data_IF_206964677649
#
_entry.id   IF_206964677649
#
_cell.length_a   1.000
_cell.length_b   1.000
_cell.length_c   1.000
_cell.angle_alpha   90.00
_cell.angle_beta   90.00
_cell.angle_gamma   90.00
#
_symmetry.space_group_name_H-M   'P 1'
#
loop_
_entity.id
_entity.type
_entity.pdbx_description
1 polymer ?
#
# COMPACT_ATOMS: atom_id res chain seq x y z
N UNK A 1 5.41 -24.26 -9.76
CA UNK A 1 6.80 -24.52 -10.55
C UNK A 1 5.47 -23.74 -11.97
N UNK A 2 4.76 -23.90 -11.88
CA UNK A 2 3.45 -23.00 -12.69
C UNK A 2 3.94 -21.48 -12.78
N UNK A 3 4.34 -20.90 -11.37
CA UNK A 3 4.16 -19.87 -11.04
C UNK A 3 5.38 -18.59 -11.91
N UNK A 4 6.20 -19.52 -11.88
CA UNK A 4 7.41 -18.15 -12.35
C UNK A 4 7.37 -17.83 -13.60
N UNK A 5 6.76 -19.02 -14.56
CA UNK A 5 6.54 -18.94 -16.43
C UNK A 5 5.51 -17.56 -16.23
N UNK A 6 4.48 -17.46 -15.61
CA UNK A 6 3.09 -16.91 -15.89
C UNK A 6 3.88 -15.58 -15.45
N UNK A 7 4.11 -15.20 -14.03
CA UNK A 7 4.80 -13.95 -13.86
C UNK A 7 5.56 -13.66 -14.72
N UNK A 8 7.11 -14.11 -15.08
CA UNK A 8 7.79 -13.09 -16.27
C UNK A 8 7.08 -13.60 -17.69
N UNK A 9 5.90 -13.67 -18.26
CA UNK A 9 5.16 -13.67 -19.17
C UNK A 9 4.19 -11.95 -19.05
N UNK A 10 3.47 -12.20 -17.76
CA UNK A 10 3.07 -10.72 -17.44
C UNK A 10 3.98 -9.92 -17.20
N UNK A 11 5.14 -9.96 -16.98
CA UNK A 11 5.83 -8.65 -16.67
C UNK A 11 6.33 -8.00 -18.08
N UNK A 12 6.94 -9.40 -19.03
CA UNK A 12 7.14 -9.31 -20.49
C UNK A 12 6.08 -8.13 -21.21
N UNK A 13 4.68 -8.88 -21.06
CA UNK A 13 3.20 -8.13 -21.76
C UNK A 13 3.63 -6.88 -21.20
N UNK A 14 3.69 -6.76 -19.48
CA UNK A 14 3.99 -4.99 -19.28
C UNK A 14 4.98 -4.28 -19.97
N UNK A 15 5.64 -4.55 -19.51
CA UNK A 15 7.17 -3.77 -20.73
C UNK A 15 7.02 -3.92 -21.76
N UNK A 16 6.25 -4.72 -22.90
CA UNK A 16 5.97 -4.29 -23.86
C UNK A 16 4.49 -3.49 -24.70
N UNK A 17 3.42 -3.12 -23.28
CA UNK A 17 2.57 -2.20 -22.80
C UNK A 17 3.43 -0.86 -22.90
N UNK A 18 4.81 -0.84 -22.17
CA UNK A 18 4.93 0.14 -21.56
C UNK A 18 5.64 1.63 -22.01
N UNK A 19 4.98 1.44 -23.37
CA UNK A 19 5.25 2.79 -24.22
C UNK A 19 3.79 2.85 -24.90
N UNK A 20 2.92 3.39 -24.27
CA UNK A 20 1.57 3.53 -24.48
C UNK A 20 1.09 4.86 -26.01
N UNK A 21 2.40 5.36 -26.11
CA UNK A 21 2.31 6.13 -27.34
C UNK A 21 1.91 7.68 -27.59
N UNK A 22 1.78 8.31 -28.36
CA UNK A 22 1.37 9.26 -28.55
C UNK A 22 -0.32 9.57 -28.64
N UNK A 23 -1.52 10.67 -28.04
CA UNK A 23 -2.51 10.51 -28.25
C UNK A 23 -3.24 10.56 -29.24
N UNK A 24 -3.29 9.38 -29.99
CA UNK A 24 -3.97 9.69 -31.80
C UNK A 24 -5.11 8.79 -31.93
N UNK A 25 -6.08 8.85 -32.66
CA UNK A 25 -7.15 8.28 -32.81
C UNK A 25 -6.47 6.29 -32.86
N UNK A 26 -5.95 6.21 -33.39
CA UNK A 26 -4.90 5.12 -34.07
C UNK A 26 -4.65 4.72 -32.96
N UNK A 27 -3.63 4.91 -31.75
CA UNK A 27 -3.45 4.62 -30.73
C UNK A 27 -4.10 4.08 -30.08
N UNK A 28 -5.29 4.96 -29.74
CA UNK A 28 -6.40 4.80 -28.78
C UNK A 28 -7.36 3.41 -29.60
N UNK A 29 -7.49 3.57 -30.61
CA UNK A 29 -8.23 2.21 -31.30
C UNK A 29 -7.19 0.94 -30.99
N UNK A 30 -5.93 0.74 -31.35
CA UNK A 30 -5.17 -0.02 -30.95
C UNK A 30 -5.16 -0.48 -29.27
N UNK A 31 -5.01 0.43 -28.66
CA UNK A 31 -5.40 -0.11 -27.17
C UNK A 31 -6.68 -0.13 -26.65
N UNK A 32 -7.71 0.14 -27.12
CA UNK A 32 -8.84 -0.53 -27.20
C UNK A 32 -9.05 -2.12 -27.48
N UNK A 33 -8.57 -2.34 -28.65
CA UNK A 33 -8.66 -3.82 -29.62
C UNK A 33 -7.63 -4.36 -28.61
N UNK A 34 -6.52 -4.40 -27.94
CA UNK A 34 -5.70 -5.34 -26.54
C UNK A 34 -6.72 -5.72 -25.64
N UNK A 35 -7.70 -4.64 -25.26
CA UNK A 35 -8.39 -4.67 -24.31
C UNK A 35 -9.68 -5.99 -24.82
N UNK A 36 -9.75 -5.72 -25.91
CA UNK A 36 -11.00 -6.56 -26.83
C UNK A 36 -12.14 -5.96 -26.46
N UNK A 37 -12.08 -4.22 -26.91
CA UNK A 37 -13.31 -3.58 -27.19
C UNK A 37 -12.98 -2.97 -28.62
N UNK A 38 -14.53 -2.91 -28.55
CA UNK A 38 -14.92 -2.78 -30.65
C UNK A 38 -14.80 -1.07 -31.12
N UNK A 39 -14.20 -0.39 -31.76
CA UNK A 39 -14.01 0.67 -32.22
C UNK A 39 -14.80 1.23 -33.45
N UNK A 40 -15.82 2.79 -33.06
CA UNK A 40 -16.59 2.62 -34.01
C UNK A 40 -16.03 4.52 -34.55
N UNK A 41 -15.95 4.91 -35.92
CA UNK A 41 -15.75 6.27 -35.78
C UNK A 41 -17.17 6.76 -36.89
N UNK A 42 -17.75 7.99 -36.06
CA UNK A 42 -18.77 8.68 -36.68
C UNK A 42 -18.72 9.99 -36.71
N UNK A 43 -18.80 10.99 -37.76
CA UNK A 43 -19.10 12.08 -38.19
C UNK A 43 -20.13 12.92 -37.54
N UNK A 44 -20.21 13.76 -36.23
CA UNK A 44 -21.38 14.32 -35.41
C UNK A 44 -21.53 15.77 -36.12
N UNK A 45 -21.17 16.62 -36.58
CA UNK A 45 -21.36 17.70 -37.12
C UNK A 45 -20.67 18.15 -38.85
N UNK A 46 -21.28 18.09 -39.53
CA UNK A 46 -20.44 18.45 -41.11
C UNK A 46 -19.62 19.43 -40.98
N UNK A 47 -19.66 20.42 -39.87
CA UNK A 47 -19.08 22.02 -40.30
C UNK A 47 -18.47 22.13 -39.72
N UNK A 48 -17.78 21.64 -38.39
CA UNK A 48 -16.78 21.71 -37.17
C UNK A 48 -15.67 20.53 -37.56
N UNK A 49 -15.94 19.68 -38.44
CA UNK A 49 -14.58 17.99 -38.41
C UNK A 49 -15.21 17.66 -36.53
N UNK A 50 -15.98 17.69 -36.36
CA UNK A 50 -16.40 17.21 -35.06
C UNK A 50 -16.29 15.63 -35.19
N UNK A 51 -15.74 14.52 -34.48
CA UNK A 51 -15.95 13.22 -34.52
C UNK A 51 -16.17 12.77 -33.66
N UNK A 52 -16.56 11.39 -33.20
CA UNK A 52 -16.95 10.75 -32.37
C UNK A 52 -16.02 9.23 -32.56
N UNK A 53 -15.56 8.84 -31.52
CA UNK A 53 -14.76 7.54 -31.72
C UNK A 53 -15.34 6.82 -30.25
N UNK A 54 -16.44 5.86 -30.55
CA UNK A 54 -17.42 5.26 -29.49
C UNK A 54 -16.19 3.79 -29.65
N UNK A 55 -16.08 3.39 -27.97
CA UNK A 55 -15.19 2.00 -27.90
C UNK A 55 -16.53 1.29 -27.06
N UNK A 56 -16.83 0.03 -27.51
CA UNK A 56 -17.89 -0.36 -27.11
C UNK A 56 -17.28 -2.05 -26.50
N UNK A 57 -17.95 -2.21 -25.43
CA UNK A 57 -17.66 -3.67 -24.49
C UNK A 57 -18.86 -4.34 -24.40
N UNK A 58 -19.04 -5.06 -24.17
CA UNK A 58 -20.20 -6.15 -23.84
C UNK A 58 -21.53 -5.30 -23.36
N UNK A 59 -21.34 -4.45 -22.36
CA UNK A 59 -22.36 -3.65 -21.20
C UNK A 59 -22.19 -1.96 -20.97
N UNK A 60 -20.51 -2.10 -21.32
CA UNK A 60 -20.53 -0.21 -21.31
C UNK A 60 -20.00 0.53 -22.98
N UNK A 61 -20.28 1.39 -22.71
CA UNK A 61 -19.55 2.60 -24.16
C UNK A 61 -18.94 3.73 -24.04
N UNK A 62 -17.81 4.04 -24.32
CA UNK A 62 -17.13 5.48 -23.95
C UNK A 62 -17.57 5.98 -25.25
N UNK A 63 -17.62 6.91 -25.47
CA UNK A 63 -18.34 7.80 -26.49
C UNK A 63 -17.05 9.14 -26.51
N UNK A 64 -16.18 9.31 -27.11
CA UNK A 64 -14.72 10.44 -27.31
C UNK A 64 -15.02 11.82 -28.39
N UNK A 65 -15.41 12.76 -28.01
CA UNK A 65 -15.91 13.49 -28.88
C UNK A 65 -14.77 14.63 -29.53
N UNK A 66 -14.43 14.46 -30.20
CA UNK A 66 -13.00 14.68 -30.51
C UNK A 66 -12.71 15.73 -31.98
N UNK A 67 -11.74 16.46 -32.33
CA UNK A 67 -11.29 17.03 -34.09
C UNK A 67 -10.25 16.56 -33.74
N UNK A 68 -9.92 16.58 -34.78
CA UNK A 68 -8.46 15.84 -35.51
C UNK A 68 -7.19 17.23 -35.88
N UNK A 69 -6.23 17.19 -35.08
CA UNK A 69 -5.34 18.81 -35.18
C UNK A 69 -4.45 18.14 -36.67
N UNK A 70 -4.24 18.80 -37.12
CA UNK A 70 -2.66 19.01 -38.44
C UNK A 70 -1.84 18.25 -38.12
N UNK A 71 -1.34 17.91 -36.92
CA UNK A 71 0.29 16.98 -36.24
C UNK A 71 -0.69 15.75 -36.34
N UNK A 72 -1.89 14.95 -36.60
CA UNK A 72 -3.14 13.68 -36.69
C UNK A 72 -2.66 14.11 -34.97
N UNK A 73 -2.54 14.77 -33.31
CA UNK A 73 -3.19 14.65 -31.81
C UNK A 73 -4.29 14.81 -32.19
N UNK A 74 -5.19 14.61 -31.02
CA UNK A 74 -6.64 14.68 -31.41
C UNK A 74 -7.00 15.85 -30.23
N UNK A 75 -8.02 16.97 -30.54
CA UNK A 75 -8.40 18.27 -29.67
C UNK A 75 -9.81 17.01 -28.70
N UNK A 76 -9.61 16.54 -27.93
CA UNK A 76 -10.61 15.76 -26.99
C UNK A 76 -11.66 17.41 -26.72
N UNK A 77 -13.12 17.07 -27.04
CA UNK A 77 -14.02 17.84 -26.42
C UNK A 77 -14.71 17.80 -25.38
N UNK A 78 -15.00 16.25 -25.25
CA UNK A 78 -15.93 15.74 -24.55
C UNK A 78 -15.55 13.96 -24.06
N UNK A 79 -15.70 13.39 -23.31
CA UNK A 79 -15.53 11.66 -23.22
C UNK A 79 -17.07 11.41 -22.13
N UNK A 80 -17.75 10.57 -22.35
CA UNK A 80 -18.88 10.11 -21.55
C UNK A 80 -18.62 8.47 -21.67
N UNK A 81 -18.97 8.01 -20.76
CA UNK A 81 -18.79 6.08 -20.25
C UNK A 81 -20.38 6.38 -20.04
N UNK A 82 -20.72 5.34 -20.72
CA UNK A 82 -22.20 4.43 -20.60
C UNK A 82 -22.54 3.26 -20.44
N UNK A 83 -23.42 3.07 -19.38
CA UNK A 83 -23.37 1.74 -18.99
C UNK A 83 -25.16 0.63 -19.70
N UNK A 84 -24.99 -0.25 -20.09
CA UNK A 84 -26.05 -0.97 -20.71
C UNK A 84 -27.37 -1.09 -19.56
N UNK A 85 -26.95 -1.13 -18.34
CA UNK A 85 -27.54 -1.32 -17.51
C UNK A 85 -28.42 0.08 -17.05
N UNK A 86 -28.02 1.04 -17.00
CA UNK A 86 -27.95 2.46 -16.96
C UNK A 86 -27.57 2.57 -15.33
N UNK A 87 -26.82 1.77 -14.75
CA UNK A 87 -26.34 2.16 -13.07
C UNK A 87 -25.70 3.76 -13.01
N UNK A 88 -26.38 4.15 -12.34
CA UNK A 88 -26.68 5.84 -12.12
C UNK A 88 -25.70 6.04 -10.75
N UNK A 89 -25.16 5.01 -10.54
CA UNK A 89 -24.28 5.12 -9.24
C UNK A 89 -22.65 5.17 -9.95
N UNK A 90 -22.48 4.28 -10.84
CA UNK A 90 -20.85 3.96 -10.87
C UNK A 90 -20.80 6.07 -11.25
N UNK A 91 -19.48 5.79 -10.58
CA UNK A 91 -18.71 7.07 -10.93
C UNK A 91 -17.31 6.87 -11.43
N UNK A 92 -17.59 7.67 -12.66
CA UNK A 92 -16.16 8.10 -13.25
C UNK A 92 -15.32 9.80 -13.43
N UNK A 93 -15.72 10.08 -12.03
CA UNK A 93 -15.47 11.46 -11.58
C UNK A 93 -14.69 11.49 -10.26
N UNK A 94 -13.47 11.93 -10.26
CA UNK A 94 -12.91 11.58 -9.12
C UNK A 94 -13.29 12.42 -7.73
N UNK A 95 -13.59 12.25 -6.60
CA UNK A 95 -14.35 12.42 -5.76
C UNK A 95 -13.63 13.39 -4.89
N UNK A 96 -12.61 14.14 -5.09
CA UNK A 96 -11.87 15.14 -4.55
C UNK A 96 -12.11 16.19 -5.31
N UNK A 97 -11.73 16.44 -6.68
CA UNK A 97 -11.78 16.81 -8.08
C UNK A 97 -12.95 17.43 -8.67
N UNK A 98 -13.61 16.75 -8.88
CA UNK A 98 -15.28 16.34 -9.26
C UNK A 98 -14.76 16.48 -10.89
N UNK A 99 -13.76 15.89 -11.20
CA UNK A 99 -12.75 16.13 -12.83
C UNK A 99 -13.40 14.85 -13.58
N UNK A 100 -13.38 14.72 -14.63
CA UNK A 100 -13.84 13.29 -15.43
C UNK A 100 -12.37 12.89 -15.39
N UNK A 101 -12.52 11.47 -15.18
CA UNK A 101 -10.79 10.53 -14.78
C UNK A 101 -10.47 10.63 -16.64
N UNK A 102 -11.36 10.13 -17.63
CA UNK A 102 -11.72 9.47 -19.07
C UNK A 102 -11.01 11.20 -19.51
N UNK A 103 -11.40 12.23 -19.37
CA UNK A 103 -11.48 13.36 -20.31
C UNK A 103 -9.83 13.89 -19.92
N UNK A 104 -9.27 13.78 -18.21
CA UNK A 104 -8.14 13.76 -17.81
C UNK A 104 -7.11 13.02 -18.50
N UNK A 105 -7.44 11.62 -18.32
CA UNK A 105 -6.02 10.87 -19.55
C UNK A 105 -6.30 11.08 -20.66
N UNK A 106 -7.09 11.73 -21.26
CA UNK A 106 -6.48 12.01 -22.58
C UNK A 106 -6.19 13.94 -23.16
N UNK A 107 -6.42 14.52 -22.05
CA UNK A 107 -5.89 15.90 -21.96
C UNK A 107 -4.98 16.19 -21.36
N UNK A 108 -4.50 15.76 -19.99
CA UNK A 108 -3.80 16.04 -18.95
C UNK A 108 -2.60 15.54 -19.03
N UNK A 109 -2.31 14.22 -19.59
CA UNK A 109 -1.39 13.47 -19.72
C UNK A 109 -0.55 13.36 -21.25
N UNK A 110 0.74 13.50 -21.01
CA UNK A 110 1.79 12.94 -22.36
C UNK A 110 1.67 11.96 -23.40
N UNK A 111 1.09 10.68 -22.70
CA UNK A 111 1.05 9.31 -23.51
C UNK A 111 -0.39 8.87 -23.05
N UNK A 112 -1.33 7.56 -23.55
CA UNK A 112 -1.57 7.32 -23.07
C UNK A 112 -1.75 6.72 -22.04
N UNK A 113 -0.79 6.15 -21.24
CA UNK A 113 -0.76 5.42 -19.91
C UNK A 113 -1.60 5.29 -19.35
N UNK A 114 -2.94 6.22 -18.77
CA UNK A 114 -3.47 6.54 -18.02
C UNK A 114 -4.45 6.16 -18.26
N UNK A 115 -5.13 6.38 -19.72
CA UNK A 115 -6.22 5.62 -20.78
C UNK A 115 -5.66 4.13 -20.40
N UNK A 116 -4.71 4.19 -21.03
CA UNK A 116 -4.27 2.27 -20.81
C UNK A 116 -4.72 1.54 -19.47
N UNK A 117 -4.77 2.00 -18.14
CA UNK A 117 -5.09 1.97 -16.85
C UNK A 117 -6.44 1.60 -16.80
N UNK A 118 -6.86 2.94 -17.27
CA UNK A 118 -8.17 2.97 -16.94
C UNK A 118 -9.47 1.85 -18.31
N UNK A 119 -8.56 1.41 -19.49
CA UNK A 119 -8.90 0.39 -20.37
C UNK A 119 -8.66 -0.51 -19.80
N UNK A 120 -7.72 -0.96 -18.90
CA UNK A 120 -7.57 -2.20 -18.40
C UNK A 120 -8.86 -2.88 -17.15
N UNK A 121 -8.74 -1.56 -16.17
CA UNK A 121 -10.14 -1.49 -14.93
C UNK A 121 -11.25 -1.81 -15.81
N UNK A 122 -11.81 -1.08 -16.95
CA UNK A 122 -12.83 -1.07 -17.84
C UNK A 122 -12.92 -2.41 -17.87
N UNK A 123 -12.17 -2.97 -18.46
CA UNK A 123 -11.88 -4.46 -19.42
C UNK A 123 -12.16 -5.53 -18.47
N UNK A 124 -12.25 -5.42 -17.06
CA UNK A 124 -11.82 -6.16 -15.85
C UNK A 124 -13.80 -6.41 -15.37
N UNK A 125 -13.89 -4.67 -15.57
CA UNK A 125 -15.77 -4.93 -15.07
C UNK A 125 -16.66 -5.29 -16.29
N UNK A 126 -16.23 -5.02 -17.14
CA UNK A 126 -17.03 -5.77 -18.71
C UNK A 126 -17.01 -6.66 -18.78
N UNK A 127 -16.21 -7.50 -18.49
CA UNK A 127 -15.73 -9.44 -18.67
C UNK A 127 -16.52 -9.92 -17.96
N UNK A 128 -16.49 -9.12 -16.17
CA UNK A 128 -16.55 -10.31 -15.43
C UNK A 128 -17.74 -9.51 -14.33
N UNK A 129 -18.72 -8.75 -15.40
CA UNK A 129 -20.77 -8.42 -14.85
C UNK A 129 -21.05 -9.29 -15.71
N UNK A 130 -22.24 -10.21 -15.11
CA UNK A 130 -22.91 -11.27 -15.54
C UNK A 130 -24.26 -10.73 -15.00
N UNK A 131 -25.39 -11.70 -15.54
CA UNK A 131 -26.59 -11.63 -14.89
C UNK A 131 -27.11 -11.10 -13.76
N UNK A 132 -26.39 -12.04 -12.69
CA UNK A 132 -26.62 -12.07 -11.67
C UNK A 132 -25.39 -11.20 -10.48
N UNK A 133 -24.63 -10.45 -11.55
CA UNK A 133 -23.75 -9.45 -10.61
C UNK A 133 -23.00 -8.73 -11.46
N UNK A 134 -23.22 -7.53 -11.00
CA UNK A 134 -22.71 -5.79 -11.74
C UNK A 134 -21.35 -5.73 -10.81
N UNK A 135 -20.06 -6.03 -11.59
CA UNK A 135 -18.81 -5.44 -11.06
C UNK A 135 -18.99 -3.89 -10.98
N UNK A 136 -19.71 -3.18 -11.79
CA UNK A 136 -19.39 -1.80 -11.72
C UNK A 136 -20.07 -1.67 -10.40
N UNK A 137 -21.32 -1.94 -10.10
CA UNK A 137 -22.11 -1.80 -8.67
C UNK A 137 -21.38 -2.13 -7.37
N UNK A 138 -20.51 -3.31 -7.73
CA UNK A 138 -19.68 -3.84 -6.85
C UNK A 138 -18.69 -2.87 -6.40
N UNK A 139 -17.80 -2.34 -7.24
CA UNK A 139 -17.09 -1.28 -7.48
C UNK A 139 -17.37 -0.15 -6.11
N UNK A 140 -18.34 0.29 -6.44
CA UNK A 140 -19.09 1.47 -5.80
C UNK A 140 -19.65 1.01 -4.48
N UNK A 141 -19.99 -0.50 -4.24
CA UNK A 141 -19.52 -0.71 -2.81
C UNK A 141 -18.75 -0.77 -1.64
N UNK A 142 -17.75 -1.41 -2.76
CA UNK A 142 -16.32 -1.49 -2.29
C UNK A 142 -16.08 0.42 -1.79
N UNK A 143 -15.88 1.11 -2.47
CA UNK A 143 -16.38 2.37 -2.32
C UNK A 143 -16.78 2.79 -0.79
N UNK A 144 -17.65 2.52 -0.75
CA UNK A 144 -18.66 2.99 -0.03
C UNK A 144 -18.54 2.39 1.40
N UNK A 145 -18.40 1.05 1.32
CA UNK A 145 -17.87 0.34 2.24
C UNK A 145 -16.87 1.38 3.24
N UNK A 146 -15.47 1.08 2.68
CA UNK A 146 -14.29 1.94 3.01
C UNK A 146 -14.59 3.35 3.64
N UNK A 147 -15.48 4.09 3.06
CA UNK A 147 -16.04 5.14 3.05
C UNK A 147 -16.44 5.89 4.67
N UNK A 148 -16.68 4.03 4.77
CA UNK A 148 -17.59 4.39 6.28
C UNK A 148 -16.64 3.91 7.54
N UNK A 149 -15.56 3.69 6.83
CA UNK A 149 -14.09 3.16 7.93
C UNK A 149 -13.32 4.32 7.81
N UNK A 150 -13.39 5.13 7.33
CA UNK A 150 -12.16 6.21 7.48
C UNK A 150 -12.52 7.00 6.03
N UNK A 151 -11.69 7.62 5.78
CA UNK A 151 -10.97 8.79 4.22
C UNK A 151 -10.89 7.87 3.39
N UNK A 152 -11.81 8.35 2.21
CA UNK A 152 -11.37 8.00 1.01
C UNK A 152 -11.80 8.87 0.28
N UNK A 153 -11.05 8.32 -1.38
CA UNK A 153 -10.96 9.50 -2.47
C UNK A 153 -11.28 7.98 -3.65
N UNK A 154 -12.17 8.59 -4.76
CA UNK A 154 -12.87 7.53 -5.20
C UNK A 154 -12.22 7.98 -6.53
N UNK A 155 -11.58 7.39 -7.50
CA UNK A 155 -10.95 7.92 -9.06
C UNK A 155 -9.49 8.29 -8.88
N UNK A 156 -8.68 7.85 -7.87
CA UNK A 156 -7.90 8.93 -7.39
C UNK A 156 -6.44 8.23 -8.55
N UNK A 157 -5.82 9.88 -9.27
CA UNK A 157 -4.69 9.87 -9.85
C UNK A 157 -5.50 9.61 -11.10
N UNK A 158 -6.85 9.80 -11.82
CA UNK A 158 -7.50 9.64 -13.34
C UNK A 158 -7.78 8.36 -13.21
N UNK A 159 -7.53 7.22 -12.17
CA UNK A 159 -7.90 5.96 -12.67
C UNK A 159 -9.10 5.78 -12.29
N UNK A 160 -9.63 4.15 -12.39
CA UNK A 160 -10.01 3.54 -11.33
C UNK A 160 -9.47 2.83 -10.51
N UNK A 161 -8.98 3.70 -9.31
CA UNK A 161 -8.61 3.54 -8.12
C UNK A 161 -9.22 3.91 -7.00
N UNK A 162 -9.14 3.44 -5.70
CA UNK A 162 -9.92 3.84 -4.34
C UNK A 162 -8.82 3.93 -3.45
N UNK A 163 -8.34 5.55 -3.23
CA UNK A 163 -7.50 5.78 -2.02
C UNK A 163 -8.42 5.66 -0.47
N UNK A 164 -7.59 5.10 0.05
CA UNK A 164 -8.36 4.63 1.80
C UNK A 164 -7.21 5.45 2.45
N UNK A 165 -7.34 6.66 3.30
CA UNK A 165 -6.44 6.90 4.54
C UNK A 165 -4.94 7.73 4.08
N UNK A 166 -5.31 8.04 2.61
CA UNK A 166 -4.11 8.40 1.89
C UNK A 166 -2.64 7.54 1.71
N UNK A 167 -2.53 6.14 2.10
CA UNK A 167 -2.29 4.57 2.04
C UNK A 167 -2.57 4.27 1.49
N UNK A 168 -3.47 4.00 1.10
CA UNK A 168 -3.74 2.12 0.69
C UNK A 168 -4.60 2.81 -0.96
N UNK A 169 -3.90 2.01 -1.89
CA UNK A 169 -4.82 2.71 -3.49
C UNK A 169 -5.09 0.98 -3.86
N UNK A 170 -6.60 1.15 -3.88
CA UNK A 170 -7.40 0.16 -4.15
C UNK A 170 -7.91 -0.25 -5.21
N UNK A 171 -7.56 -1.38 -6.26
CA UNK A 171 -7.96 -1.26 -7.31
C UNK A 171 -8.58 -2.48 -7.74
N UNK A 172 -9.21 -3.01 -9.11
CA UNK A 172 -9.34 -4.20 -9.33
C UNK A 172 -8.31 -4.98 -9.96
N UNK A 173 -8.22 -6.41 -9.88
CA UNK A 173 -6.97 -6.94 -11.11
C UNK A 173 -8.06 -8.14 -11.53
N UNK A 174 -7.44 -8.48 -12.77
CA UNK A 174 -7.97 -9.75 -13.80
C UNK A 174 -6.76 -10.61 -13.01
N UNK A 175 -6.80 -11.96 -12.70
CA UNK A 175 -5.77 -13.28 -12.10
C UNK A 175 -6.66 -14.20 -11.79
N UNK A 176 -6.26 -15.51 -12.69
CA UNK A 176 -6.51 -16.79 -12.33
C UNK A 176 -6.56 -17.03 -11.07
N UNK A 177 -5.80 -17.19 -10.41
CA UNK A 177 -5.44 -17.19 -9.42
C UNK A 177 -6.61 -17.01 -8.04
N UNK A 178 -6.62 -15.82 -8.24
CA UNK A 178 -7.79 -15.17 -7.29
C UNK A 178 -9.06 -15.20 -7.39
N UNK A 179 -10.06 -15.24 -6.30
CA UNK A 179 -11.13 -15.34 -6.66
C UNK A 179 -12.28 -14.21 -5.21
N UNK A 180 -12.60 -12.90 -5.90
CA UNK A 180 -13.18 -12.01 -5.32
C UNK A 180 -14.66 -12.49 -4.16
N UNK A 181 -14.32 -12.33 -2.69
CA UNK A 181 -15.66 -12.67 -2.04
C UNK A 181 -16.89 -11.60 -2.49
N UNK A 182 -17.99 -12.21 -3.25
CA UNK A 182 -19.09 -11.57 -2.90
C UNK A 182 -19.87 -10.84 -1.55
N UNK A 183 -20.33 -9.66 -1.20
CA UNK A 183 -20.24 -8.79 -0.05
C UNK A 183 -21.98 -8.57 -0.60
N UNK A 184 -22.96 -8.68 0.26
CA UNK A 184 -24.04 -8.32 -0.03
C UNK A 184 -24.56 -6.84 1.10
N UNK A 185 -25.73 -6.32 0.42
CA UNK A 185 -26.26 -5.17 1.06
C UNK A 185 -25.80 -4.62 2.72
N UNK A 186 -25.85 -5.98 3.24
CA UNK A 186 -26.18 -6.05 4.91
C UNK A 186 -24.42 -6.15 5.29
N UNK A 187 -23.66 -5.99 4.53
CA UNK A 187 -22.15 -6.57 4.72
C UNK A 187 -21.93 -7.87 5.59
N UNK A 188 -22.64 -8.62 4.77
CA UNK A 188 -22.21 -10.25 4.73
C UNK A 188 -21.83 -10.71 3.61
N UNK A 189 -20.82 -12.31 3.90
CA UNK A 189 -20.31 -12.71 3.08
C UNK A 189 -21.15 -13.45 2.14
N UNK A 190 -21.39 -13.31 1.17
CA UNK A 190 -22.03 -14.55 0.29
C UNK A 190 -21.11 -15.40 -0.17
N UNK A 191 -21.81 -17.07 -0.50
CA UNK A 191 -20.94 -18.03 -0.56
C UNK A 191 -20.31 -17.55 -2.19
N UNK A 192 -20.94 -16.83 -2.98
CA UNK A 192 -20.17 -16.77 -4.08
C UNK A 192 -19.36 -15.93 -4.26
N UNK A 193 -18.51 -16.42 -5.39
CA UNK A 193 -16.61 -16.43 -5.51
C UNK A 193 -16.69 -15.65 -7.02
N UNK A 194 -16.86 -14.42 -7.54
CA UNK A 194 -16.00 -13.97 -8.73
C UNK A 194 -15.00 -14.64 -9.07
N UNK A 195 -14.75 -16.00 -9.58
CA UNK A 195 -13.39 -15.79 -10.31
C UNK A 195 -12.46 -15.08 -10.99
N UNK A 196 -11.60 -15.00 -10.78
CA UNK A 196 -10.44 -14.76 -11.80
C UNK A 196 -10.57 -13.10 -11.57
N UNK A 197 -10.99 -12.81 -10.34
CA UNK A 197 -10.81 -11.62 -10.05
C UNK A 197 -10.43 -11.19 -8.12
N UNK A 198 -9.63 -10.11 -8.16
CA UNK A 198 -9.01 -9.84 -7.08
C UNK A 198 -8.91 -8.13 -6.69
N UNK A 199 -8.84 -7.84 -5.57
CA UNK A 199 -8.49 -6.50 -5.06
C UNK A 199 -7.03 -6.38 -4.89
N UNK A 200 -6.43 -5.39 -5.84
CA UNK A 200 -4.68 -4.98 -5.62
C UNK A 200 -4.98 -4.12 -4.68
N UNK A 201 -4.02 -3.80 -3.59
CA UNK A 201 -3.63 -3.02 -2.84
C UNK A 201 -2.03 -2.85 -2.98
N UNK A 202 -1.83 -1.04 -3.45
CA UNK A 202 -0.77 -0.81 -3.27
C UNK A 202 -0.70 0.85 -2.44
N UNK A 203 0.64 0.50 -1.44
CA UNK A 203 0.73 1.29 -0.16
C UNK A 203 1.69 2.42 -1.09
N UNK A 204 0.93 3.65 -0.38
CA UNK A 204 1.92 5.07 -1.18
C UNK A 204 3.13 5.00 -0.27
N UNK A 205 3.91 4.29 0.91
CA UNK A 205 5.07 4.10 1.29
C UNK A 205 5.27 2.72 1.59
N UNK A 206 6.38 2.08 1.47
CA UNK A 206 6.33 0.73 2.01
C UNK A 206 5.94 0.42 3.57
N UNK A 207 5.39 -0.34 4.12
CA UNK A 207 4.99 -0.61 5.23
C UNK A 207 5.86 -1.69 5.61
N UNK A 208 5.79 -2.38 6.91
CA UNK A 208 5.89 -3.63 6.91
C UNK A 208 4.82 -4.30 8.25
N UNK A 209 5.11 -5.72 8.22
CA UNK A 209 4.48 -6.51 8.68
C UNK A 209 5.27 -7.79 9.03
N UNK A 210 4.80 -9.17 10.42
CA UNK A 210 5.04 -10.10 9.91
C UNK A 210 4.53 -10.84 8.68
N UNK A 211 5.17 -11.67 8.04
CA UNK A 211 4.98 -12.49 7.22
C UNK A 211 2.71 -13.21 7.55
N UNK A 212 3.13 -13.88 8.15
CA UNK A 212 1.81 -14.64 9.29
C UNK A 212 0.38 -13.85 9.06
N UNK A 213 1.00 -12.52 9.71
CA UNK A 213 -0.29 -11.64 9.99
C UNK A 213 -1.59 -11.22 9.07
N UNK A 214 -1.10 -11.77 8.04
CA UNK A 214 -1.84 -10.98 6.89
C UNK A 214 -2.17 -12.55 6.24
N UNK A 215 -3.38 -12.81 6.00
CA UNK A 215 -4.62 -13.39 5.02
C UNK A 215 -4.14 -13.00 3.40
N UNK A 216 -3.27 -12.46 3.13
CA UNK A 216 -2.80 -11.69 2.08
C UNK A 216 -1.59 -12.38 0.75
N UNK A 217 -1.65 -12.02 -0.41
CA UNK A 217 -1.03 -13.16 -1.16
C UNK A 217 0.35 -12.10 -1.61
N UNK A 218 1.67 -11.61 -0.99
CA UNK A 218 2.64 -10.58 -1.38
C UNK A 218 3.00 -10.40 -2.78
N UNK A 219 3.20 -9.87 -3.17
CA UNK A 219 3.68 -9.88 -4.42
C UNK A 219 5.42 -9.77 -4.74
N UNK A 220 6.06 -9.13 -3.45
CA UNK A 220 7.47 -8.84 -3.44
C UNK A 220 8.07 -9.16 -2.06
N UNK A 221 8.67 -10.45 -1.83
CA UNK A 221 8.80 -10.56 -0.06
C UNK A 221 10.74 -10.05 0.11
N UNK A 222 11.06 -9.16 0.81
CA UNK A 222 12.12 -9.02 1.08
C UNK A 222 12.13 -8.79 2.62
N UNK A 223 12.70 -10.12 3.20
CA UNK A 223 12.87 -10.15 4.56
C UNK A 223 13.72 -9.12 4.99
N UNK A 224 13.79 -8.18 6.11
CA UNK A 224 13.75 -7.16 6.98
C UNK A 224 14.11 -7.39 8.20
N UNK A 225 15.08 -6.86 9.15
CA UNK A 225 15.57 -6.93 10.25
C UNK A 225 15.82 -5.37 10.80
N UNK A 226 15.19 -5.39 11.86
CA UNK A 226 15.20 -3.70 12.46
C UNK A 226 16.71 -4.17 13.41
N UNK A 227 16.62 -4.93 13.73
CA UNK A 227 17.68 -5.19 14.62
C UNK A 227 17.96 -7.02 14.75
N UNK A 228 19.63 -6.91 14.34
CA UNK A 228 20.56 -8.05 14.28
C UNK A 228 20.51 -8.31 16.18
N UNK A 229 20.54 -9.61 15.76
CA UNK A 229 19.86 -9.95 17.57
C UNK A 229 21.66 -10.72 18.35
N UNK A 230 22.68 -10.54 17.71
CA UNK A 230 23.93 -10.14 18.61
C UNK A 230 24.09 -9.16 18.20
N UNK A 231 23.88 -7.82 17.95
CA UNK A 231 24.57 -6.51 17.56
C UNK A 231 23.64 -5.96 19.44
N UNK A 232 24.76 -5.21 20.09
CA UNK A 232 24.57 -4.69 21.41
C UNK A 232 24.40 -3.01 20.90
N UNK A 233 23.54 -2.10 21.54
CA UNK A 233 23.95 -0.70 20.82
C UNK A 233 23.95 0.37 21.91
N UNK A 234 24.89 1.01 22.02
CA UNK A 234 25.18 2.22 22.87
C UNK A 234 24.68 3.57 22.52
N UNK A 235 24.23 3.78 23.56
CA UNK A 235 22.99 5.49 23.42
C UNK A 235 24.53 6.31 22.82
N UNK A 236 23.96 7.38 21.82
CA UNK A 236 25.05 8.39 21.48
C UNK A 236 24.77 9.66 22.67
N UNK A 237 24.00 9.38 23.15
CA UNK A 237 23.75 10.87 24.51
C UNK A 237 23.97 10.47 25.88
N UNK A 238 23.84 8.98 25.79
CA UNK A 238 23.54 8.90 27.20
C UNK A 238 24.90 7.45 27.35
N UNK A 239 25.93 7.04 27.81
CA UNK A 239 26.94 6.63 27.51
C UNK A 239 26.59 5.09 28.75
N UNK A 240 25.29 5.22 29.40
CA UNK A 240 25.11 4.41 30.31
C UNK A 240 23.69 3.84 29.95
N UNK A 241 23.56 4.27 28.90
CA UNK A 241 22.09 3.45 28.23
C UNK A 241 22.29 2.78 27.09
N UNK A 242 21.96 1.09 27.18
CA UNK A 242 22.26 0.27 26.37
C UNK A 242 21.15 -0.33 25.41
N UNK A 243 20.94 -1.05 24.24
CA UNK A 243 19.80 -1.40 23.94
C UNK A 243 20.01 -2.95 23.27
N UNK A 244 19.69 -3.49 23.35
CA UNK A 244 19.80 -4.95 22.78
C UNK A 244 17.84 -5.31 21.72
N UNK A 245 18.17 -5.22 20.46
CA UNK A 245 17.13 -5.83 19.99
C UNK A 245 17.14 -7.29 20.00
N UNK A 246 15.77 -7.63 19.99
CA UNK A 246 15.50 -9.66 19.71
C UNK A 246 14.14 -9.23 19.08
N UNK A 247 14.08 -10.00 17.60
CA UNK A 247 13.18 -10.08 16.72
C UNK A 247 12.89 -11.51 16.60
N UNK A 248 11.68 -11.71 17.35
CA UNK A 248 11.35 -13.16 17.52
C UNK A 248 10.00 -12.94 16.46
N UNK A 249 10.24 -12.90 15.19
CA UNK A 249 8.87 -13.36 13.79
C UNK A 249 9.58 -14.56 13.81
N UNK A 250 8.72 -15.73 13.57
CA UNK A 250 8.68 -16.85 13.10
C UNK A 250 9.36 -17.15 11.82
N UNK A 251 8.95 -16.34 11.19
CA UNK A 251 8.77 -16.17 9.82
C UNK A 251 9.32 -15.00 9.30
N UNK A 252 10.20 -13.70 10.18
CA UNK A 252 10.45 -12.39 9.74
C UNK A 252 9.49 -11.34 9.19
N UNK A 253 10.02 -10.02 9.38
CA UNK A 253 9.17 -9.32 8.81
C UNK A 253 9.25 -9.19 7.46
N UNK A 254 8.24 -9.04 6.32
CA UNK A 254 8.09 -8.36 5.07
C UNK A 254 8.11 -7.16 4.58
N UNK A 255 8.30 -6.24 3.48
CA UNK A 255 8.04 -5.12 3.27
C UNK A 255 7.12 -5.63 2.13
N UNK A 256 5.92 -4.76 2.67
CA UNK A 256 4.97 -4.86 1.92
C UNK A 256 4.56 -3.25 1.28
N UNK A 257 4.65 -3.53 0.00
CA UNK A 257 4.37 -2.37 -1.26
C UNK A 257 3.08 -2.87 -1.82
N UNK A 258 2.99 -3.91 -2.45
CA UNK A 258 1.61 -3.84 -3.22
C UNK A 258 1.37 -5.63 -3.01
N UNK A 259 0.19 -6.04 -2.30
CA UNK A 259 -0.66 -7.36 -2.03
C UNK A 259 -1.64 -7.53 -2.67
N UNK A 260 -2.79 -8.77 -2.61
CA UNK A 260 -3.47 -9.00 -2.56
C UNK A 260 -4.60 -9.16 -1.96
N UNK A 261 -6.01 -8.90 -1.72
CA UNK A 261 -6.96 -9.01 -1.37
C UNK A 261 -7.92 -9.52 -1.86
N UNK A 262 -8.57 -11.11 -1.37
CA UNK A 262 -9.79 -11.59 -1.62
C UNK A 262 -11.45 -11.23 -0.92
N UNK A 263 -11.26 -10.95 0.15
CA UNK A 263 -12.40 -10.68 1.23
C UNK A 263 -12.27 -9.05 1.70
N UNK A 264 -13.26 -8.59 1.02
CA UNK A 264 -12.97 -6.98 1.41
C UNK A 264 -13.77 -6.73 2.79
N UNK A 265 -14.43 -7.97 3.57
CA UNK A 265 -14.22 -7.50 5.24
C UNK A 265 -13.78 -7.23 6.08
N UNK A 266 -12.55 -8.02 5.63
CA UNK A 266 -10.72 -8.23 6.37
C UNK A 266 -10.25 -6.72 6.16
N UNK A 267 -10.60 -6.06 5.13
CA UNK A 267 -9.52 -5.01 4.59
C UNK A 267 -9.09 -3.79 6.07
N UNK A 268 -10.48 -3.41 6.47
CA UNK A 268 -10.08 -2.85 7.43
C UNK A 268 -9.50 -3.20 8.84
N UNK A 269 -9.33 -3.91 9.19
CA UNK A 269 -8.59 -5.02 10.29
C UNK A 269 -6.85 -4.88 9.41
N UNK A 270 -6.97 -4.90 8.29
CA UNK A 270 -5.50 -5.43 7.49
C UNK A 270 -5.18 -4.16 7.67
N UNK A 271 -5.94 -2.91 7.41
CA UNK A 271 -5.47 -1.33 7.37
C UNK A 271 -4.67 -0.91 8.49
N UNK A 272 -5.73 -1.06 9.84
CA UNK A 272 -5.29 -0.75 11.50
C UNK A 272 -4.09 -1.46 11.72
N UNK A 273 -3.80 -2.90 11.19
CA UNK A 273 -2.98 -3.59 11.89
C UNK A 273 -1.55 -3.15 10.49
N UNK A 274 -1.68 -2.69 9.62
CA UNK A 274 -0.41 -2.39 8.89
C UNK A 274 0.09 -1.28 9.40
N UNK A 275 -1.22 -0.16 9.49
CA UNK A 275 -0.51 1.32 10.03
C UNK A 275 0.04 1.02 11.49
N UNK A 276 -0.55 -0.06 12.57
CA UNK A 276 -0.17 -0.12 14.27
C UNK A 276 1.45 -0.32 13.97
N UNK A 277 1.63 -1.47 12.59
CA UNK A 277 3.10 -1.58 13.05
C UNK A 277 4.33 -0.78 12.03
N UNK A 278 3.43 -0.13 11.29
CA UNK A 278 4.35 1.09 10.89
C UNK A 278 4.79 1.98 11.87
N UNK A 279 3.30 2.39 12.91
CA UNK A 279 3.86 3.21 13.54
C UNK A 279 5.09 2.85 14.71
N UNK A 280 4.85 1.64 14.80
CA UNK A 280 5.85 1.13 16.05
C UNK A 280 7.35 0.84 15.19
N UNK A 281 7.28 0.77 13.89
CA UNK A 281 8.90 0.37 13.49
C UNK A 281 9.30 1.95 12.85
N UNK A 282 8.77 2.76 13.01
CA UNK A 282 9.01 4.05 12.62
C UNK A 282 9.70 4.54 14.25
N UNK A 283 9.17 4.28 15.68
CA UNK A 283 9.64 4.32 16.85
C UNK A 283 11.02 3.54 17.00
N UNK A 284 11.15 1.96 16.18
CA UNK A 284 12.09 1.30 16.53
C UNK A 284 13.48 1.93 15.42
N UNK A 285 13.09 2.44 14.04
CA UNK A 285 13.87 3.11 13.39
C UNK A 285 14.41 4.27 14.47
N UNK A 286 13.73 4.84 14.86
CA UNK A 286 14.53 6.52 15.08
C UNK A 286 15.04 6.18 16.36
N UNK A 287 14.92 4.89 17.45
CA UNK A 287 15.38 4.60 18.61
C UNK A 287 16.77 4.40 18.10
N UNK A 288 16.99 3.17 17.02
CA UNK A 288 18.19 2.45 17.22
C UNK A 288 19.08 3.79 16.09
N UNK A 289 18.15 4.81 15.31
CA UNK A 289 19.44 6.04 15.25
C UNK A 289 20.02 6.76 15.64
N UNK A 290 19.52 6.94 17.04
CA UNK A 290 20.33 7.36 18.25
C UNK A 290 21.42 6.27 18.83
N UNK A 291 21.40 5.43 18.76
CA UNK A 291 22.48 4.39 19.08
C UNK A 291 23.71 3.98 18.44
N UNK A 292 24.88 3.45 18.58
CA UNK A 292 25.78 2.75 17.48
C UNK A 292 25.96 1.49 18.16
N UNK A 293 26.49 0.80 17.53
CA UNK A 293 26.97 -0.47 17.57
C UNK A 293 28.12 -0.47 18.55
N UNK A 294 28.19 -1.27 19.47
CA UNK A 294 29.35 -1.59 20.07
C UNK A 294 30.21 -2.60 19.46
N UNK A 295 31.07 -2.23 18.97
CA UNK A 295 31.94 -3.37 18.71
C UNK A 295 32.37 -3.91 19.36
N UNK A 296 32.27 -5.30 19.92
CA UNK A 296 32.69 -6.40 21.38
C UNK A 296 33.97 -6.60 20.69
N UNK A 297 34.61 -6.39 19.82
CA UNK A 297 36.35 -7.06 19.48
C UNK A 297 36.99 -5.81 19.98
N UNK A 298 36.32 -4.15 20.05
CA UNK A 298 37.16 -3.43 19.95
C UNK A 298 37.08 -3.24 21.74
N UNK A 299 35.89 -3.84 22.62
CA UNK A 299 35.70 -3.62 24.00
C UNK A 299 36.49 -4.61 24.74
N UNK A 300 36.79 -5.72 23.95
CA UNK A 300 37.47 -6.90 24.25
C UNK A 300 39.05 -6.87 24.19
N UNK A 301 39.62 -6.17 23.36
CA UNK A 301 41.40 -5.20 22.97
C UNK A 301 41.83 -4.47 24.44
N UNK A 302 40.70 -4.05 24.29
CA UNK A 302 40.99 -2.42 25.74
C UNK A 302 40.52 -3.46 27.11
N UNK A 303 40.39 -4.83 27.49
CA UNK A 303 40.21 -5.66 28.26
C UNK A 303 41.37 -5.55 29.31
N UNK A 304 42.34 -5.92 28.73
CA UNK A 304 43.59 -5.88 29.63
C UNK A 304 44.11 -4.40 30.11
N UNK A 305 43.54 -3.36 29.73
CA UNK A 305 43.64 -1.85 30.17
C UNK A 305 42.69 -1.47 31.60
N UNK A 306 41.15 -1.96 31.06
CA UNK A 306 40.27 -1.47 32.17
C UNK A 306 40.58 -2.60 33.16
N UNK A 307 40.92 -3.35 33.53
CA UNK A 307 41.61 -4.44 34.02
C UNK A 307 42.70 -4.25 35.04
N UNK A 308 43.38 -3.23 34.44
CA UNK A 308 44.84 -2.84 35.30
C UNK A 308 44.26 -1.37 35.91
N UNK A 309 43.24 -0.65 35.17
CA UNK A 309 42.85 0.81 36.20
C UNK A 309 41.55 -0.22 37.38
N UNK A 310 41.50 -1.24 37.08
CA UNK A 310 40.56 -1.70 38.15
C UNK A 310 41.83 -2.34 38.95
N UNK A 311 42.42 -3.23 39.23
CA UNK A 311 43.92 -3.11 40.01
C UNK A 311 44.25 -2.25 40.69
N UNK A 312 44.25 -0.68 40.07
CA UNK A 312 44.98 0.27 40.26
C UNK A 312 44.18 1.16 41.38
N UNK A 313 42.90 1.05 41.19
CA UNK A 313 41.88 1.89 41.62
C UNK A 313 41.80 0.84 42.87
N UNK A 314 42.31 0.93 44.09
CA UNK A 314 42.23 0.62 45.53
C UNK A 314 40.91 2.26 46.24
N UNK A 315 39.87 1.06 46.43
CA UNK A 315 38.87 1.48 47.64
C UNK A 315 38.28 3.09 47.07
N UNK A 316 36.96 2.55 47.60
CA UNK A 316 35.71 3.67 46.92
C UNK A 316 35.51 4.03 45.51
N UNK A 317 36.56 4.00 44.47
CA UNK A 317 35.36 4.13 43.32
C UNK A 317 34.21 2.87 43.56
N UNK A 318 33.25 3.19 43.46
CA UNK A 318 31.99 2.59 43.04
C UNK A 318 31.92 2.65 41.45
N UNK A 319 32.19 1.08 41.08
CA UNK A 319 31.88 0.88 39.87
C UNK A 319 30.72 1.70 39.40
N UNK A 320 30.00 3.19 39.35
CA UNK A 320 28.67 3.18 39.05
C UNK A 320 28.48 2.78 37.65
N UNK A 321 28.54 1.32 37.50
CA UNK A 321 27.68 0.76 36.32
C UNK A 321 26.61 0.97 36.42
N UNK A 322 25.92 1.73 36.87
CA UNK A 322 24.54 2.62 36.60
C UNK A 322 24.38 1.80 35.06
N UNK A 323 24.53 0.94 34.30
CA UNK A 323 23.81 0.75 32.88
C UNK A 323 23.00 -0.16 32.57
N UNK A 324 21.83 0.97 32.17
CA UNK A 324 20.39 0.79 32.04
C UNK A 324 20.28 0.06 30.81
N UNK A 325 19.69 -1.18 31.04
CA UNK A 325 19.74 -1.97 29.65
C UNK A 325 17.95 -2.15 29.52
N UNK A 326 18.17 -1.48 28.16
CA UNK A 326 16.35 -2.36 27.08
C UNK A 326 16.72 -3.08 26.28
N UNK A 327 15.88 -3.64 26.65
CA UNK A 327 15.16 -4.70 25.65
C UNK A 327 14.05 -4.45 24.49
N UNK A 328 14.29 -4.78 23.73
CA UNK A 328 13.08 -4.78 22.87
C UNK A 328 12.75 -6.40 22.32
N UNK A 329 11.60 -6.70 22.47
CA UNK A 329 10.95 -8.09 21.86
C UNK A 329 10.10 -7.92 21.34
N UNK A 330 10.20 -8.27 20.01
CA UNK A 330 8.51 -8.48 19.07
C UNK A 330 8.46 -10.12 18.73
N UNK A 331 7.44 -10.41 19.73
CA UNK A 331 6.74 -11.75 19.78
C UNK A 331 5.07 -11.76 18.94
N UNK A 332 4.70 -11.96 17.83
CA UNK A 332 3.92 -12.04 16.91
C UNK A 332 3.08 -10.83 17.20
N UNK A 333 2.26 -11.09 17.88
CA UNK A 333 1.48 -9.98 18.08
C UNK A 333 1.61 -8.75 18.79
N UNK A 334 2.64 -8.88 19.34
CA UNK A 334 3.22 -7.82 20.21
C UNK A 334 4.58 -7.04 19.96
N UNK A 335 4.95 -5.72 20.85
CA UNK A 335 6.26 -4.91 20.23
C UNK A 335 6.15 -4.80 21.99
N UNK A 336 7.30 -5.52 23.23
CA UNK A 336 7.69 -5.39 24.34
C UNK A 336 9.34 -4.88 24.48
N UNK A 337 8.72 -3.69 25.17
CA UNK A 337 10.21 -3.07 25.68
C UNK A 337 10.50 -3.25 26.93
N UNK A 338 11.57 -3.55 27.81
CA UNK A 338 11.73 -4.20 28.72
C UNK A 338 12.94 -3.63 29.18
N UNK A 339 13.74 -2.42 30.46
CA UNK A 339 14.03 -2.02 30.91
C UNK A 339 14.44 -1.92 32.63
N UNK A 340 15.24 -2.31 33.10
CA UNK A 340 15.66 -1.68 34.68
C UNK A 340 15.11 -0.56 34.77
N UNK A 341 14.77 0.52 33.93
CA UNK A 341 14.46 1.61 34.26
C UNK A 341 12.82 0.87 34.10
N UNK A 342 12.16 0.49 35.20
CA UNK A 342 10.49 0.26 34.74
C UNK A 342 9.72 1.15 34.17
N UNK A 343 9.58 2.57 34.59
CA UNK A 343 9.09 3.52 33.52
C UNK A 343 9.25 3.35 32.05
N UNK A 344 10.42 2.71 31.82
CA UNK A 344 10.40 2.47 30.40
C UNK A 344 9.93 1.00 30.38
N UNK A 345 9.72 0.40 30.99
CA UNK A 345 8.30 -1.06 30.62
C UNK A 345 7.23 -0.33 29.75
N UNK A 346 7.47 -1.45 27.85
CA UNK A 346 5.79 -0.79 27.99
C UNK A 346 5.59 -2.26 26.60
N UNK A 347 4.76 -2.34 26.38
CA UNK A 347 4.13 -3.46 25.67
C UNK A 347 2.83 -2.84 24.90
N UNK A 348 3.17 -2.82 23.40
CA UNK A 348 2.41 -2.67 22.29
C UNK A 348 1.69 -3.83 21.87
N UNK A 349 0.20 -4.34 22.28
CA UNK A 349 -0.39 -5.10 20.81
C UNK A 349 -1.04 -4.89 20.15
N UNK A 350 -0.38 -5.21 18.93
CA UNK A 350 -1.09 -5.12 17.54
C UNK A 350 -2.06 -5.50 16.96
N UNK A 351 -2.21 -7.23 17.45
CA UNK A 351 -4.03 -7.45 16.96
C UNK A 351 -4.50 -7.45 17.83
N UNK A 352 -4.74 -5.96 19.04
CA UNK A 352 -6.18 -5.51 19.90
C UNK A 352 -7.39 -5.49 19.11
N UNK A 353 -8.36 -5.68 19.50
CA UNK A 353 -9.25 -4.74 19.09
C UNK A 353 -9.25 -3.07 19.27
N UNK A 354 -8.14 -2.87 19.40
CA UNK A 354 -7.79 -1.46 19.76
C UNK A 354 -8.04 -0.41 18.88
N UNK A 355 -8.51 0.71 19.13
CA UNK A 355 -8.36 1.44 17.97
C UNK A 355 -6.99 1.93 17.59
N UNK A 356 -7.04 2.71 15.82
CA UNK A 356 -5.78 3.02 15.47
C UNK A 356 -5.63 4.56 16.76
N UNK A 357 -6.31 5.24 16.88
CA UNK A 357 -6.51 6.20 17.62
C UNK A 357 -5.97 5.95 19.25
N UNK A 358 -7.01 4.99 20.08
CA UNK A 358 -6.02 4.59 21.29
C UNK A 358 -4.40 4.04 21.42
N UNK A 359 -4.34 3.31 20.17
CA UNK A 359 -3.00 2.57 20.32
C UNK A 359 -2.04 3.71 19.88
N UNK A 360 -2.06 5.07 19.02
CA UNK A 360 -1.30 6.12 18.91
C UNK A 360 -1.46 7.23 20.49
N UNK A 361 -2.55 7.19 21.07
CA UNK A 361 -1.97 7.81 22.04
C UNK A 361 -1.13 7.23 23.35
N UNK A 362 -1.43 5.84 23.27
CA UNK A 362 0.00 4.85 23.98
C UNK A 362 0.92 5.52 23.20
N UNK A 363 1.57 5.42 22.20
CA UNK A 363 2.54 5.72 21.80
C UNK A 363 2.82 6.99 21.72
N UNK A 364 1.90 8.23 21.36
CA UNK A 364 2.38 9.55 21.81
C UNK A 364 3.11 9.58 23.51
N UNK A 365 2.53 8.62 24.46
CA UNK A 365 2.94 8.80 25.42
C UNK A 365 4.34 8.29 26.00
N UNK A 366 4.60 6.82 25.22
CA UNK A 366 5.99 6.67 25.25
C UNK A 366 6.83 7.49 24.25
N UNK A 367 6.57 7.97 23.40
CA UNK A 367 7.65 8.72 22.95
C UNK A 367 7.90 10.10 23.23
N UNK A 368 7.00 10.74 24.43
CA UNK A 368 7.41 11.29 25.67
C UNK A 368 8.19 10.76 26.23
N UNK A 369 8.00 9.64 27.09
CA UNK A 369 8.88 9.11 27.98
C UNK A 369 10.53 8.96 27.41
N UNK A 370 10.48 8.15 26.15
CA UNK A 370 11.54 8.03 25.53
C UNK A 370 12.58 9.75 24.98
N UNK A 371 11.57 10.77 25.14
CA UNK A 371 12.43 11.91 24.18
C UNK A 371 12.64 12.68 26.16
N UNK A 372 12.09 12.10 27.48
CA UNK A 372 12.42 12.68 28.45
C UNK A 372 13.62 12.07 28.46
N UNK A 373 14.15 11.22 28.60
CA UNK A 373 14.98 9.96 28.94
C UNK A 373 16.47 10.24 27.73
N UNK A 374 16.10 11.17 26.66
CA UNK A 374 17.26 11.55 25.70
C UNK A 374 17.39 10.70 24.68
N UNK A 375 16.33 9.46 24.86
CA UNK A 375 16.32 7.84 23.57
C UNK A 375 15.63 8.53 22.24
N UNK A 376 15.43 9.78 22.13
CA UNK A 376 14.64 9.92 20.72
C UNK A 376 15.38 11.75 20.81
N UNK A 377 15.32 12.04 19.56
CA UNK A 377 15.14 13.38 19.27
C UNK A 377 13.35 14.30 18.79
N UNK A 378 13.24 15.32 19.14
CA UNK A 378 12.21 16.41 18.24
C UNK A 378 12.93 16.15 17.15
N UNK A 379 12.09 15.58 16.35
CA UNK A 379 11.86 15.27 14.44
C UNK A 379 10.94 16.54 14.11
#
# INVERSE_FOLDING_TARGET
MSDTFHQNLSQIIKILKSSPGSITVQNIQRLSNIYKFETFIEKLNNTENLKRLSIAGKILVIDIDFQERRDGKLLVKDVKLILANNNNNFSYFNSKTNENILVNSLTKYENLKIFDDILESLSVMDNFTQDDFDLFDYYMNIYEYLKSHGAVILNYNNKFEILFEDKFKIGLINDDSLSLSKITNDFRLDKIMIKEVGLIIETTKVLFAPKDFLDIITLSEESVSIFNANDIYKCKKSQEITLQGFEFYLKGLVWIKKYYQTNLLKLPKVFTLLLKYDIVIEILSSLKEQFNVIDKFEELENEDLIFQEFQEKNEESVIDSDQHFITISSLNESVEFKSDLEILNAKFHIDTEESLSQFNDRIIGFKKLLLEYNLLELQ
#
